data_IF_694860618617
#
_entry.id   IF_694860618617
#
_cell.length_a   1.000
_cell.length_b   1.000
_cell.length_c   1.000
_cell.angle_alpha   90.00
_cell.angle_beta   90.00
_cell.angle_gamma   90.00
#
_symmetry.space_group_name_H-M   'P 1'
#
loop_
_entity.id
_entity.type
_entity.pdbx_description
1 polymer ?
#
# COMPACT_ATOMS: atom_id res chain seq x y z
N UNK A 1 -9.31 -16.58 14.88
CA UNK A 1 -8.37 -15.71 14.15
C UNK A 1 -8.92 -14.88 13.06
N UNK A 2 -8.13 -13.87 12.83
CA UNK A 2 -8.34 -12.49 12.64
C UNK A 2 -7.20 -12.18 11.25
N UNK A 3 -7.80 -12.13 10.07
CA UNK A 3 -6.86 -11.48 8.90
C UNK A 3 -7.86 -10.83 8.31
N UNK A 4 -7.92 -10.08 7.38
CA UNK A 4 -7.03 -9.26 7.09
C UNK A 4 -7.00 -7.71 6.62
N UNK A 5 -5.80 -7.06 6.91
CA UNK A 5 -5.92 -5.44 6.80
C UNK A 5 -6.18 -5.38 4.99
N UNK A 6 -6.70 -4.22 4.89
CA UNK A 6 -7.23 -3.45 3.06
C UNK A 6 -6.12 -2.46 3.28
N UNK A 7 -4.90 -3.20 2.68
CA UNK A 7 -4.00 -3.04 1.69
C UNK A 7 -4.35 -3.03 0.63
N UNK A 8 -4.12 -1.98 -0.04
CA UNK A 8 -3.86 -2.31 -1.75
C UNK A 8 -3.56 -3.68 -2.01
N UNK A 9 -3.92 -4.46 -2.19
CA UNK A 9 -3.57 -5.77 -2.79
C UNK A 9 -3.20 -5.17 -4.09
N UNK A 10 -2.43 -4.61 -4.54
CA UNK A 10 -1.35 -5.36 -5.32
C UNK A 10 -0.70 -6.52 -5.90
N UNK A 11 -1.77 -7.65 -6.58
CA UNK A 11 -1.19 -8.66 -6.50
C UNK A 11 0.06 -9.44 -6.43
N UNK A 12 0.68 -10.18 -6.16
CA UNK A 12 2.33 -10.45 -5.88
C UNK A 12 2.43 -11.22 -7.14
N UNK A 13 3.48 -11.54 -7.92
CA UNK A 13 3.82 -12.45 -8.89
C UNK A 13 3.41 -13.64 -8.49
N UNK A 14 3.90 -14.16 -7.27
CA UNK A 14 3.77 -15.56 -6.37
C UNK A 14 2.06 -15.55 -6.32
N UNK A 15 1.25 -14.95 -5.93
CA UNK A 15 -0.15 -14.96 -5.89
C UNK A 15 -1.20 -15.55 -7.55
N UNK A 16 -0.68 -14.82 -8.12
CA UNK A 16 -1.10 -14.39 -9.43
C UNK A 16 -0.43 -16.02 -10.02
N UNK A 17 0.64 -16.97 -9.83
CA UNK A 17 0.63 -18.12 -9.89
C UNK A 17 0.42 -19.29 -8.63
N UNK A 18 -0.44 -18.40 -7.65
CA UNK A 18 -0.97 -18.88 -6.43
C UNK A 18 0.45 -19.81 -5.77
N UNK A 19 1.17 -19.76 -5.85
CA UNK A 19 2.28 -20.08 -5.44
C UNK A 19 2.86 -19.33 -4.17
N UNK A 20 3.63 -19.99 -2.94
CA UNK A 20 4.38 -19.47 -1.80
C UNK A 20 5.86 -18.05 -2.35
N UNK A 21 5.92 -17.38 -1.27
CA UNK A 21 6.97 -16.51 -1.72
C UNK A 21 8.51 -17.43 -1.68
N UNK A 22 8.51 -18.49 -0.86
CA UNK A 22 9.29 -19.61 -0.47
C UNK A 22 9.19 -20.74 -1.55
N UNK A 23 8.44 -20.65 -2.42
CA UNK A 23 8.43 -21.50 -3.97
C UNK A 23 10.01 -22.37 -4.40
N UNK A 24 9.89 -23.24 -4.62
CA UNK A 24 11.03 -23.80 -5.13
C UNK A 24 10.55 -23.52 -6.66
N UNK A 25 11.91 -23.32 -7.46
CA UNK A 25 11.45 -23.61 -9.23
C UNK A 25 10.49 -24.53 -9.58
N UNK A 26 10.83 -25.87 -9.06
CA UNK A 26 10.09 -26.77 -9.29
C UNK A 26 8.40 -26.34 -9.23
N UNK A 27 8.14 -26.20 -7.93
CA UNK A 27 6.65 -25.74 -7.96
C UNK A 27 6.05 -24.72 -8.36
N UNK A 28 6.63 -23.76 -8.77
CA UNK A 28 6.83 -22.31 -9.94
C UNK A 28 6.01 -22.75 -10.97
N UNK A 29 7.17 -23.79 -11.46
CA UNK A 29 6.78 -24.44 -12.80
C UNK A 29 5.53 -25.35 -12.77
N UNK A 30 5.04 -26.12 -12.43
CA UNK A 30 4.10 -26.49 -11.93
C UNK A 30 2.52 -26.12 -11.78
N UNK A 31 3.24 -24.94 -10.95
CA UNK A 31 1.71 -23.40 -11.32
C UNK A 31 1.98 -23.05 -12.62
N UNK A 32 2.92 -22.70 -12.75
CA UNK A 32 2.85 -21.85 -14.09
C UNK A 32 2.15 -22.71 -15.14
N UNK A 33 2.55 -24.37 -15.15
CA UNK A 33 2.04 -25.35 -15.87
C UNK A 33 0.48 -25.56 -15.78
N UNK A 34 -0.16 -25.81 -14.68
CA UNK A 34 -1.33 -25.55 -14.17
C UNK A 34 -1.98 -24.31 -14.36
N UNK A 35 -1.74 -23.25 -14.19
CA UNK A 35 -2.23 -21.32 -14.06
C UNK A 35 -2.41 -21.32 -15.74
N UNK A 36 -1.38 -21.74 -16.99
CA UNK A 36 -1.78 -21.65 -18.23
C UNK A 36 -2.64 -22.10 -18.85
N UNK A 37 -2.81 -23.54 -18.27
CA UNK A 37 -3.84 -24.60 -18.64
C UNK A 37 -5.24 -23.93 -18.86
N UNK A 38 -5.43 -23.48 -16.98
CA UNK A 38 -6.57 -22.77 -16.77
C UNK A 38 -7.19 -21.41 -17.42
N UNK A 39 -5.96 -20.77 -17.94
CA UNK A 39 -6.52 -19.38 -18.51
C UNK A 39 -6.41 -19.64 -19.80
N UNK A 40 -6.40 -20.59 -20.79
CA UNK A 40 -5.96 -20.85 -21.93
C UNK A 40 -6.93 -19.98 -22.75
N UNK A 41 -6.63 -19.45 -23.64
CA UNK A 41 -7.69 -18.82 -24.63
C UNK A 41 -8.46 -19.75 -25.57
N UNK A 42 -7.91 -20.75 -25.63
CA UNK A 42 -8.99 -21.75 -26.25
C UNK A 42 -9.97 -22.60 -25.85
N UNK A 43 -9.89 -22.39 -24.63
CA UNK A 43 -11.14 -22.62 -23.85
C UNK A 43 -12.54 -21.37 -23.85
N UNK A 44 -12.06 -20.31 -24.29
CA UNK A 44 -12.60 -19.59 -24.66
C UNK A 44 -13.26 -19.39 -25.79
N UNK A 45 -13.54 -20.18 -27.02
CA UNK A 45 -14.11 -20.45 -28.50
C UNK A 45 -15.27 -21.23 -28.17
N UNK A 46 -14.81 -22.40 -26.81
CA UNK A 46 -16.39 -23.01 -26.54
C UNK A 46 -18.05 -21.90 -26.14
N UNK A 47 -18.27 -20.91 -25.65
CA UNK A 47 -18.70 -20.15 -24.94
C UNK A 47 -18.57 -19.30 -25.65
N UNK A 48 -19.45 -18.93 -27.18
CA UNK A 48 -20.14 -17.87 -27.65
C UNK A 48 -21.29 -17.85 -26.65
N UNK A 49 -21.04 -16.94 -26.04
CA UNK A 49 -22.31 -16.19 -24.74
C UNK A 49 -20.88 -14.94 -23.98
N UNK A 50 -21.28 -13.74 -24.73
CA UNK A 50 -21.09 -12.57 -23.83
C UNK A 50 -19.87 -12.32 -23.08
N UNK A 51 -19.29 -11.40 -24.09
CA UNK A 51 -18.53 -10.12 -22.94
C UNK A 51 -17.82 -10.28 -22.16
N UNK A 52 -17.21 -11.14 -22.75
CA UNK A 52 -15.50 -10.79 -21.38
C UNK A 52 -14.64 -11.14 -21.94
N UNK A 53 -13.94 -10.87 -23.25
CA UNK A 53 -12.57 -11.17 -23.86
C UNK A 53 -11.72 -10.82 -23.10
N UNK A 54 -11.62 -9.94 -22.13
CA UNK A 54 -10.78 -9.04 -21.57
C UNK A 54 -10.12 -9.71 -20.04
N UNK A 55 -10.65 -10.43 -19.73
CA UNK A 55 -10.36 -10.72 -18.37
C UNK A 55 -9.38 -11.73 -18.24
N UNK A 56 -9.89 -12.98 -19.17
CA UNK A 56 -9.29 -13.89 -18.99
C UNK A 56 -7.76 -13.91 -19.93
N UNK A 57 -7.86 -13.11 -21.18
CA UNK A 57 -6.60 -12.74 -21.57
C UNK A 57 -5.54 -11.49 -20.72
N UNK A 58 -5.93 -10.77 -20.04
CA UNK A 58 -5.31 -9.68 -18.89
C UNK A 58 -4.34 -10.98 -17.82
N UNK A 59 -5.20 -12.23 -17.43
CA UNK A 59 -5.17 -12.88 -16.36
C UNK A 59 -4.10 -13.98 -17.30
N UNK A 60 -4.24 -14.42 -18.69
CA UNK A 60 -3.12 -15.31 -19.28
C UNK A 60 -1.59 -14.25 -19.04
N UNK A 61 -1.51 -13.17 -19.71
CA UNK A 61 -0.66 -12.19 -19.79
C UNK A 61 0.22 -11.65 -18.32
N UNK A 62 -0.73 -12.33 -17.17
CA UNK A 62 -0.47 -11.88 -15.64
C UNK A 62 0.85 -13.06 -15.49
N UNK A 63 -0.06 -14.34 -15.62
CA UNK A 63 0.38 -14.98 -15.46
C UNK A 63 1.73 -15.59 -16.12
N UNK A 64 1.71 -15.25 -17.56
CA UNK A 64 2.91 -14.94 -18.04
C UNK A 64 4.06 -14.45 -17.80
N UNK A 65 3.75 -13.38 -17.20
CA UNK A 65 4.51 -12.32 -16.87
C UNK A 65 5.18 -12.28 -15.34
N UNK A 66 4.65 -13.36 -14.59
CA UNK A 66 4.95 -13.42 -13.24
C UNK A 66 6.06 -14.89 -13.65
N UNK A 67 5.53 -16.02 -14.52
CA UNK A 67 7.09 -16.79 -15.14
C UNK A 67 7.95 -16.32 -15.57
N UNK A 68 8.29 -15.43 -16.54
CA UNK A 68 9.20 -14.62 -17.20
C UNK A 68 9.94 -14.15 -15.92
N UNK A 69 9.79 -13.40 -14.96
CA UNK A 69 10.28 -13.14 -13.59
C UNK A 69 11.13 -14.13 -13.02
N UNK A 70 9.89 -14.96 -12.04
CA UNK A 70 10.06 -15.75 -11.24
C UNK A 70 10.82 -17.08 -11.90
N UNK A 71 10.98 -17.66 -13.10
CA UNK A 71 11.82 -18.86 -13.61
C UNK A 71 13.08 -18.32 -13.84
N UNK A 72 13.80 -17.11 -13.39
CA UNK A 72 15.09 -17.04 -13.26
C UNK A 72 15.40 -16.46 -12.24
N UNK A 73 16.59 -17.52 -11.19
CA UNK A 73 17.25 -16.88 -9.68
C UNK A 73 17.62 -14.98 -10.05
N UNK A 74 18.22 -14.62 -11.21
CA UNK A 74 18.18 -13.23 -11.03
C UNK A 74 17.11 -12.19 -11.39
N UNK A 75 16.38 -12.53 -11.58
CA UNK A 75 15.23 -11.99 -12.13
C UNK A 75 14.10 -11.65 -10.66
N UNK A 76 13.84 -13.54 -10.10
CA UNK A 76 13.18 -12.95 -8.98
C UNK A 76 14.00 -12.38 -7.29
N UNK A 77 15.28 -12.55 -7.72
CA UNK A 77 16.04 -12.09 -6.50
C UNK A 77 16.12 -10.11 -6.71
N UNK A 78 15.73 -10.02 -7.99
CA UNK A 78 15.38 -8.54 -8.16
C UNK A 78 13.77 -8.21 -7.75
N UNK A 79 12.99 -8.94 -8.25
CA UNK A 79 11.90 -9.01 -7.58
C UNK A 79 11.76 -8.80 -6.07
N UNK A 80 12.16 -9.74 -5.80
CA UNK A 80 12.24 -9.91 -3.90
C UNK A 80 12.76 -8.72 -3.28
N UNK A 81 13.92 -8.35 -4.15
CA UNK A 81 15.02 -6.88 -3.49
C UNK A 81 13.64 -5.63 -3.69
N UNK A 82 13.23 -5.86 -5.09
CA UNK A 82 11.66 -4.85 -5.03
C UNK A 82 10.63 -4.67 -4.14
N UNK A 83 10.26 -6.06 -3.97
CA UNK A 83 9.12 -6.63 -2.81
C UNK A 83 9.36 -6.01 -1.97
N UNK A 84 10.11 -6.15 -1.38
CA UNK A 84 11.24 -5.72 0.27
C UNK A 84 11.40 -4.56 0.42
N UNK A 85 11.83 -4.04 -0.84
CA UNK A 85 11.85 -2.33 -0.65
C UNK A 85 10.38 -1.71 -0.46
N UNK A 86 9.26 -2.19 -1.66
CA UNK A 86 8.07 -1.68 -1.59
C UNK A 86 7.48 -1.67 0.06
N UNK A 87 7.81 -2.87 0.54
CA UNK A 87 7.70 -3.48 2.26
C UNK A 87 8.02 -2.32 3.23
N UNK A 88 9.46 -2.25 3.14
CA UNK A 88 9.99 -1.49 3.87
C UNK A 88 10.07 0.11 3.88
N UNK A 89 9.21 0.47 2.75
CA UNK A 89 9.19 1.76 2.13
C UNK A 89 8.14 1.99 3.18
N UNK A 90 7.24 0.93 3.79
CA UNK A 90 6.30 1.60 5.00
C UNK A 90 6.93 1.42 6.65
N UNK A 91 8.48 1.15 6.71
CA UNK A 91 8.61 0.58 7.88
C UNK A 91 9.90 2.30 8.64
N UNK A 92 10.30 2.73 7.51
CA UNK A 92 11.60 3.74 7.34
C UNK A 92 11.10 5.22 8.22
N UNK A 93 10.60 4.95 9.13
CA UNK A 93 9.81 5.83 9.81
C UNK A 93 10.65 7.13 10.86
N UNK A 94 11.35 8.43 10.36
CA UNK A 94 12.54 8.82 10.64
C UNK A 94 12.65 9.55 11.53
N UNK A 95 11.06 10.18 12.36
CA UNK A 95 10.93 10.37 13.26
C UNK A 95 9.41 10.72 14.09
N UNK A 96 9.00 10.31 15.05
CA UNK A 96 7.36 10.54 15.28
C UNK A 96 7.25 12.31 15.68
N UNK A 97 6.29 12.86 15.53
CA UNK A 97 6.00 14.43 15.61
C UNK A 97 4.74 13.92 16.39
N UNK A 98 4.23 15.25 17.14
CA UNK A 98 3.32 15.53 17.83
C UNK A 98 2.40 16.30 17.42
N UNK A 99 1.35 16.25 16.94
CA UNK A 99 0.13 17.59 16.16
C UNK A 99 0.23 18.87 17.22
N UNK A 100 0.74 18.87 18.94
CA UNK A 100 1.21 20.06 19.12
C UNK A 100 2.45 20.71 18.29
N UNK A 101 3.45 20.12 17.67
CA UNK A 101 4.57 20.27 17.29
C UNK A 101 4.55 21.12 15.60
N UNK A 102 3.34 20.56 15.44
CA UNK A 102 2.88 20.87 13.78
C UNK A 102 2.39 22.35 13.42
N UNK A 103 3.10 23.15 12.86
CA UNK A 103 2.77 24.56 12.16
C UNK A 103 1.17 24.53 12.00
N UNK A 104 0.33 25.19 12.30
CA UNK A 104 -0.84 25.36 11.59
C UNK A 104 -1.54 26.43 11.06
N UNK A 105 -1.60 26.20 9.56
CA UNK A 105 -2.13 27.05 8.75
C UNK A 105 -3.35 27.19 8.42
N UNK A 106 -4.85 28.18 8.46
CA UNK A 106 -5.72 28.27 8.32
C UNK A 106 -5.79 28.88 7.33
N UNK A 107 -6.35 28.23 5.95
CA UNK A 107 -6.56 29.13 5.08
C UNK A 107 -7.98 28.89 4.88
N UNK A 108 -9.05 29.82 4.18
CA UNK A 108 -10.37 30.09 4.20
C UNK A 108 -11.49 29.10 4.62
N UNK A 109 -11.32 27.84 4.12
CA UNK A 109 -12.39 26.44 4.73
C UNK A 109 -11.55 25.46 5.13
N UNK A 110 -10.23 25.29 5.72
CA UNK A 110 -9.44 24.21 5.97
C UNK A 110 -8.52 24.69 6.75
N UNK A 111 -7.71 23.71 7.37
CA UNK A 111 -6.69 23.61 8.83
C UNK A 111 -5.84 22.82 7.69
N UNK A 112 -4.99 23.47 7.36
CA UNK A 112 -3.63 22.69 7.29
C UNK A 112 -2.39 22.40 8.46
N UNK A 113 -1.79 21.40 8.45
CA UNK A 113 -1.17 21.18 9.38
C UNK A 113 0.64 20.74 8.85
N UNK A 114 1.30 21.61 9.21
CA UNK A 114 2.86 21.41 8.28
C UNK A 114 4.05 21.13 9.01
N UNK A 115 4.84 20.31 9.48
CA UNK A 115 5.98 20.31 10.03
C UNK A 115 7.07 20.30 8.86
N UNK A 116 7.90 21.36 9.67
CA UNK A 116 9.31 21.20 8.47
C UNK A 116 10.28 20.06 8.58
N UNK A 117 10.56 19.60 7.24
CA UNK A 117 11.74 18.19 6.59
C UNK A 117 12.97 19.14 6.69
N UNK A 118 13.67 18.14 6.79
CA UNK A 118 15.53 18.15 6.97
C UNK A 118 15.79 18.37 5.32
N UNK A 119 15.08 18.18 4.63
CA UNK A 119 15.11 18.33 3.04
C UNK A 119 15.07 20.22 2.63
N UNK A 120 14.16 20.74 3.36
CA UNK A 120 13.42 22.57 3.11
C UNK A 120 12.34 22.17 2.79
N UNK A 121 11.60 21.16 2.58
CA UNK A 121 10.15 20.85 2.23
C UNK A 121 9.52 20.79 3.66
N UNK A 122 7.95 20.42 3.62
CA UNK A 122 7.30 20.33 4.65
C UNK A 122 6.41 19.09 4.33
N UNK A 123 5.84 18.50 5.65
CA UNK A 123 4.83 17.19 5.98
C UNK A 123 3.68 18.20 6.10
N UNK A 124 3.05 18.08 5.41
CA UNK A 124 1.52 18.36 5.27
C UNK A 124 0.33 17.42 5.35
N UNK A 125 -0.60 17.73 5.98
CA UNK A 125 -1.83 17.50 6.31
C UNK A 125 -2.76 18.18 6.88
N UNK A 126 -4.10 17.92 5.65
CA UNK A 126 -5.08 18.68 5.70
C UNK A 126 -6.17 17.69 7.22
N UNK A 127 -7.33 18.71 7.46
CA UNK A 127 -7.94 18.39 8.32
C UNK A 127 -9.11 17.79 7.51
N UNK A 128 -9.28 17.54 6.45
CA UNK A 128 -9.84 16.82 5.44
C UNK A 128 -9.27 15.18 5.66
N UNK A 129 -8.08 15.36 5.07
CA UNK A 129 -7.42 13.89 5.58
C UNK A 129 -7.82 13.05 6.89
N UNK A 130 -7.58 13.83 7.68
CA UNK A 130 -7.40 13.65 9.26
C UNK A 130 -9.55 13.10 9.65
N UNK A 131 -10.10 13.90 9.19
CA UNK A 131 -11.63 13.25 8.83
C UNK A 131 -12.06 12.14 8.58
N UNK A 132 -11.11 12.16 7.23
CA UNK A 132 -11.47 10.75 6.86
C UNK A 132 -10.81 9.20 7.76
N UNK A 133 -10.43 9.54 8.80
CA UNK A 133 -9.52 8.81 9.37
C UNK A 133 -10.36 9.06 10.97
N UNK A 134 -11.11 9.57 10.98
CA UNK A 134 -12.16 10.21 12.00
C UNK A 134 -11.40 11.30 12.85
N UNK A 135 -10.94 11.89 13.05
CA UNK A 135 -9.82 12.64 13.59
C UNK A 135 -10.23 14.35 13.15
N UNK A 136 -10.63 15.58 14.25
CA UNK A 136 -11.09 16.34 14.19
C UNK A 136 -9.90 16.90 14.27
N UNK A 137 -9.46 18.18 14.16
CA UNK A 137 -7.97 18.74 14.80
C UNK A 137 -9.33 20.54 14.51
N UNK A 138 -9.26 21.04 15.75
CA UNK A 138 -9.85 22.48 15.97
C UNK A 138 -8.44 23.33 15.85
N UNK A 139 -8.48 24.45 15.37
CA UNK A 139 -7.28 25.68 14.82
C UNK A 139 -6.53 25.87 15.70
N UNK A 140 -6.76 25.71 17.09
CA UNK A 140 -5.73 26.45 17.87
C UNK A 140 -4.41 24.90 18.77
N UNK A 141 -4.87 23.71 18.11
CA UNK A 141 -4.14 22.60 17.81
C UNK A 141 -4.27 21.63 19.01
N UNK A 142 -5.70 21.63 19.52
CA UNK A 142 -6.69 20.91 20.47
C UNK A 142 -7.21 19.70 19.07
N UNK A 143 -6.98 18.86 19.87
CA UNK A 143 -7.57 17.36 18.83
C UNK A 143 -8.63 16.78 19.23
N UNK A 144 -10.17 17.27 19.42
CA UNK A 144 -10.99 16.53 19.61
C UNK A 144 -11.66 14.85 18.96
N UNK A 145 -11.59 13.62 19.57
CA UNK A 145 -11.67 12.55 18.96
C UNK A 145 -13.07 12.19 19.87
N UNK A 146 -13.82 12.12 18.53
CA UNK A 146 -15.38 11.34 18.81
C UNK A 146 -14.48 9.46 18.83
N UNK A 147 -15.19 8.96 20.11
CA UNK A 147 -14.25 8.12 20.74
C UNK A 147 -15.36 6.95 20.62
N UNK A 148 -14.54 6.18 20.32
CA UNK A 148 -15.18 4.50 20.46
C UNK A 148 -13.94 3.11 20.64
N UNK A 149 -12.72 3.61 20.84
CA UNK A 149 -11.56 2.86 21.70
C UNK A 149 -10.84 3.74 21.96
N UNK A 150 -10.23 3.72 23.30
CA UNK A 150 -8.84 4.17 23.75
C UNK A 150 -7.33 4.28 23.18
N UNK A 151 -7.17 4.17 21.20
CA UNK A 151 -6.04 3.97 20.77
C UNK A 151 -5.50 5.06 20.45
N UNK A 152 -4.38 5.45 20.59
CA UNK A 152 -3.53 6.89 19.96
C UNK A 152 -3.56 6.50 18.20
N UNK A 153 -4.26 7.69 17.70
CA UNK A 153 -4.31 7.54 16.64
C UNK A 153 -2.98 7.86 15.79
N UNK A 154 -2.45 8.10 14.82
CA UNK A 154 -1.31 8.36 14.14
C UNK A 154 -1.21 7.53 12.65
N UNK A 155 -0.85 8.79 12.39
CA UNK A 155 -0.94 8.67 10.23
C UNK A 155 0.65 8.76 10.20
N UNK A 156 1.12 8.40 8.90
CA UNK A 156 2.24 8.64 8.07
C UNK A 156 2.57 9.52 6.97
N UNK A 157 3.19 10.27 7.22
CA UNK A 157 3.55 11.75 6.54
C UNK A 157 4.68 11.42 5.81
N UNK A 158 4.28 11.37 4.28
CA UNK A 158 5.31 11.30 3.52
C UNK A 158 5.98 12.96 2.89
N UNK A 159 7.38 13.25 2.85
CA UNK A 159 7.90 14.56 2.37
C UNK A 159 7.44 14.36 0.56
N UNK A 160 7.02 14.98 0.28
CA UNK A 160 6.94 15.49 -1.27
C UNK A 160 8.36 15.41 -2.18
N UNK A 161 9.55 15.53 -1.88
CA UNK A 161 10.61 16.00 -1.91
C UNK A 161 11.60 15.21 -1.75
N UNK A 162 11.64 14.15 -0.95
CA UNK A 162 12.32 13.42 -0.52
C UNK A 162 11.52 11.83 0.02
N UNK A 163 12.01 11.04 0.35
CA UNK A 163 11.46 9.54 0.45
C UNK A 163 11.55 9.52 2.28
N UNK A 164 11.33 10.63 2.59
CA UNK A 164 11.84 10.43 4.39
C UNK A 164 9.69 10.45 4.35
N UNK A 165 9.87 9.58 5.69
CA UNK A 165 8.05 9.30 6.09
C UNK A 165 8.71 9.25 7.85
N UNK A 166 7.52 10.47 8.37
CA UNK A 166 7.04 10.63 9.68
C UNK A 166 5.91 10.30 10.14
N UNK A 167 6.06 9.63 11.31
CA UNK A 167 5.01 9.15 12.06
C UNK A 167 4.05 10.44 12.74
N UNK A 168 3.11 10.98 12.49
CA UNK A 168 1.89 12.28 13.40
C UNK A 168 0.99 11.37 14.07
N UNK A 169 1.77 11.01 15.76
CA UNK A 169 0.78 10.91 16.83
C UNK A 169 0.27 11.90 17.12
N UNK A 170 -1.27 11.42 17.61
CA UNK A 170 -2.44 12.14 18.10
C UNK A 170 -2.59 11.17 18.93
N UNK A 171 -1.80 11.81 20.66
CA UNK A 171 -2.05 11.44 21.99
C UNK A 171 -3.38 12.81 22.11
N UNK A 172 -4.17 11.79 23.08
CA UNK A 172 -5.10 12.46 23.73
C UNK A 172 -4.26 13.17 24.80
N UNK A 173 -3.81 14.05 25.12
CA UNK A 173 -3.78 14.42 26.51
C UNK A 173 -4.86 14.73 27.96
N UNK A 174 -4.66 13.98 28.74
CA UNK A 174 -6.15 14.13 29.63
C UNK A 174 -5.73 15.25 30.13
#
# INVERSE_FOLDING_TARGET
MVLGSNISIQKTLYEVLSVSEDATYDEIRVAYKSAALNTHPDKAHTTLESSVPSSEQKEFLSVQKAWEILRHPASRADYDKQLQSSRQNIEIIASEIEVGDMIIESTADTVELLYPCRCGDYFSITSCELGEMGISVSGDGEVEQQASDSASASVVLGCGSCSLKVRLVINETP
#
